data_IF_218333917921
#
_entry.id   IF_218333917921
#
_cell.length_a   1.000
_cell.length_b   1.000
_cell.length_c   1.000
_cell.angle_alpha   90.00
_cell.angle_beta   90.00
_cell.angle_gamma   90.00
#
_symmetry.space_group_name_H-M   'P 1'
#
loop_
_entity.id
_entity.type
_entity.pdbx_description
1 polymer ?
#
# COMPACT_ATOMS: atom_id res chain seq x y z
N UNK A 1 -24.12 -25.77 -30.97
CA UNK A 1 -24.17 -25.74 -29.96
C UNK A 1 -22.57 -26.11 -29.00
N UNK A 2 -21.39 -26.86 -29.07
CA UNK A 2 -20.45 -27.19 -28.91
C UNK A 2 -19.43 -26.01 -29.01
N UNK A 3 -19.25 -25.52 -29.74
CA UNK A 3 -18.45 -24.16 -30.42
C UNK A 3 -18.56 -22.84 -29.23
N UNK A 4 -19.86 -23.13 -29.03
CA UNK A 4 -20.49 -21.70 -28.27
C UNK A 4 -19.69 -22.15 -26.95
N UNK A 5 -20.31 -23.19 -26.53
CA UNK A 5 -20.03 -23.78 -24.98
C UNK A 5 -18.55 -23.68 -25.00
N UNK A 6 -17.59 -24.07 -26.03
CA UNK A 6 -16.16 -23.99 -25.81
C UNK A 6 -15.67 -22.49 -25.67
N UNK A 7 -16.32 -21.55 -27.02
CA UNK A 7 -15.89 -20.21 -26.48
C UNK A 7 -16.12 -19.50 -24.99
N UNK A 8 -17.49 -19.91 -24.80
CA UNK A 8 -17.91 -19.54 -22.77
C UNK A 8 -16.93 -19.81 -21.99
N UNK A 9 -16.76 -21.33 -22.13
CA UNK A 9 -15.57 -22.08 -21.05
C UNK A 9 -14.25 -21.33 -21.31
N UNK A 10 -13.74 -20.89 -22.54
CA UNK A 10 -12.45 -20.29 -22.62
C UNK A 10 -12.40 -18.77 -22.51
N UNK A 11 -13.90 -18.21 -21.83
CA UNK A 11 -13.83 -16.33 -21.67
C UNK A 11 -13.24 -16.73 -19.89
N UNK A 12 -13.79 -17.82 -19.36
CA UNK A 12 -13.58 -17.80 -18.00
C UNK A 12 -12.18 -18.26 -17.53
N UNK A 13 -10.92 -18.63 -18.39
CA UNK A 13 -10.15 -18.58 -18.57
C UNK A 13 -8.96 -17.46 -18.17
N UNK A 14 -9.89 -15.97 -18.22
CA UNK A 14 -8.74 -14.92 -18.09
C UNK A 14 -8.78 -14.75 -16.71
N UNK A 15 -7.97 -14.55 -16.16
CA UNK A 15 -7.91 -14.49 -14.43
C UNK A 15 -7.09 -13.20 -14.82
N UNK A 16 -7.72 -12.12 -13.89
CA UNK A 16 -6.94 -10.58 -14.04
C UNK A 16 -6.12 -10.93 -12.59
N UNK A 17 -4.89 -10.07 -12.24
CA UNK A 17 -4.13 -10.49 -11.31
C UNK A 17 -5.41 -9.92 -10.17
N UNK A 18 -5.41 -9.58 -9.21
CA UNK A 18 -5.91 -8.97 -8.01
C UNK A 18 -4.97 -8.31 -7.43
N UNK A 19 -5.01 -7.13 -7.53
CA UNK A 19 -4.11 -6.73 -6.56
C UNK A 19 -4.68 -6.47 -4.95
N UNK A 20 -4.13 -7.14 -4.48
CA UNK A 20 -3.92 -7.48 -2.79
C UNK A 20 -3.37 -6.75 -2.42
N UNK A 21 -3.70 -5.42 -1.87
CA UNK A 21 -2.96 -4.32 -0.83
C UNK A 21 -2.26 -5.23 0.37
N UNK A 22 -1.13 -5.03 0.79
CA UNK A 22 -0.79 -5.90 2.05
C UNK A 22 -0.38 -5.02 3.18
N UNK A 23 -1.32 -6.01 4.19
CA UNK A 23 -1.77 -5.42 5.14
C UNK A 23 -1.03 -6.23 6.70
N UNK A 24 -1.13 -5.51 7.76
CA UNK A 24 -1.01 -6.33 8.89
C UNK A 24 -1.76 -5.66 9.81
N UNK A 25 -1.53 -6.60 11.16
CA UNK A 25 -2.72 -6.13 12.02
C UNK A 25 -1.94 -6.11 13.17
N UNK A 26 -1.57 -4.60 13.46
CA UNK A 26 -0.57 -4.00 14.91
C UNK A 26 -1.86 -3.50 15.97
N UNK A 27 -1.32 -3.32 16.91
CA UNK A 27 -2.19 -3.02 18.39
C UNK A 27 -3.81 -3.25 17.90
N UNK A 28 -4.26 -4.30 17.37
CA UNK A 28 -5.48 -4.33 17.17
C UNK A 28 -6.11 -3.85 15.75
N UNK A 29 -5.81 -2.97 15.45
CA UNK A 29 -5.79 -2.27 13.70
C UNK A 29 -4.95 -2.86 12.84
N UNK A 30 -6.28 -3.10 11.58
CA UNK A 30 -5.44 -3.73 10.46
C UNK A 30 -5.03 -2.30 9.52
N UNK A 31 -3.55 -2.50 9.27
CA UNK A 31 -3.59 -1.39 8.85
C UNK A 31 -2.99 -1.92 7.17
N UNK A 32 -3.54 -1.50 6.04
CA UNK A 32 -3.33 -1.70 4.94
C UNK A 32 -2.70 -0.96 4.04
N UNK A 33 -1.58 -0.85 2.90
CA UNK A 33 -1.05 -0.28 2.09
C UNK A 33 -2.04 -0.56 0.62
N UNK A 34 -2.83 0.18 0.62
CA UNK A 34 -3.70 0.54 -0.73
C UNK A 34 -2.84 1.08 -2.23
N UNK A 35 -2.05 2.16 -2.07
CA UNK A 35 -1.25 2.35 -3.10
C UNK A 35 0.43 2.84 -2.38
N UNK A 36 1.23 2.38 -2.86
CA UNK A 36 2.64 2.75 -2.90
C UNK A 36 3.81 2.51 -3.62
N UNK A 37 4.04 4.39 -4.00
CA UNK A 37 5.20 4.59 -4.71
C UNK A 37 6.18 5.55 -4.12
N UNK A 38 7.31 4.57 -4.64
CA UNK A 38 8.60 5.00 -3.98
C UNK A 38 9.42 6.23 -5.18
N UNK A 39 10.00 7.41 -4.68
CA UNK A 39 10.47 8.64 -4.93
C UNK A 39 11.82 8.19 -6.10
N UNK A 40 11.26 8.62 -7.47
CA UNK A 40 12.76 8.12 -8.14
C UNK A 40 14.21 9.44 -7.66
N UNK A 41 13.87 10.58 -6.99
CA UNK A 41 14.55 11.54 -6.68
C UNK A 41 15.64 10.80 -5.21
N UNK A 42 14.42 10.32 -4.74
CA UNK A 42 14.91 10.20 -3.10
C UNK A 42 14.26 8.39 -2.48
N UNK A 43 15.13 7.63 -2.60
CA UNK A 43 15.05 6.05 -2.24
C UNK A 43 14.46 5.86 -1.18
N UNK A 44 14.37 6.63 -0.23
CA UNK A 44 14.15 6.39 0.90
C UNK A 44 12.48 7.02 1.35
N UNK A 45 12.18 7.43 0.60
CA UNK A 45 10.50 8.27 0.12
C UNK A 45 9.82 7.66 -0.32
N UNK A 46 8.68 7.45 0.08
CA UNK A 46 7.49 6.74 -0.53
C UNK A 46 6.16 7.47 -0.30
N UNK A 47 5.68 7.71 -1.31
CA UNK A 47 3.72 8.09 -1.44
C UNK A 47 2.71 6.73 -1.27
N UNK A 48 2.18 6.95 0.18
CA UNK A 48 1.36 6.04 0.00
C UNK A 48 -0.37 6.34 0.48
N UNK A 49 -1.11 5.79 -0.11
CA UNK A 49 -2.47 5.34 0.69
C UNK A 49 -2.56 4.37 1.52
N UNK A 50 -3.13 4.80 2.15
CA UNK A 50 -2.91 3.53 3.58
C UNK A 50 -4.75 3.57 4.38
N UNK A 51 -4.93 2.37 4.57
CA UNK A 51 -6.45 2.26 5.01
C UNK A 51 -5.83 2.03 6.43
N UNK A 52 -7.11 2.42 7.55
CA UNK A 52 -6.66 1.41 9.28
C UNK A 52 -8.31 1.22 9.11
N UNK A 53 -8.58 -0.24 9.63
CA UNK A 53 -9.70 -1.02 10.42
C UNK A 53 -10.60 -0.70 8.47
N UNK A 54 -9.97 -0.45 7.25
CA UNK A 54 -10.89 -0.54 6.31
C UNK A 54 -11.49 1.29 5.94
N UNK A 55 -11.01 2.12 6.93
CA UNK A 55 -11.06 3.09 6.71
C UNK A 55 -9.92 3.89 5.89
N UNK A 56 -10.03 4.45 4.49
CA UNK A 56 -8.80 5.07 3.61
C UNK A 56 -8.90 6.16 4.54
N UNK A 57 -7.28 6.68 4.24
CA UNK A 57 -6.90 7.79 5.01
C UNK A 57 -6.38 8.63 3.44
N UNK A 58 -5.45 9.92 4.03
CA UNK A 58 -5.14 10.83 3.07
C UNK A 58 -4.09 10.65 2.51
N UNK A 59 -3.54 10.61 1.41
CA UNK A 59 -2.57 10.28 0.47
C UNK A 59 -1.02 11.12 1.56
N UNK A 60 -0.17 10.36 1.76
CA UNK A 60 0.95 10.41 2.82
C UNK A 60 2.30 10.75 1.96
N UNK A 61 3.14 11.48 2.71
CA UNK A 61 4.79 11.33 1.99
C UNK A 61 5.51 10.81 3.40
N UNK A 62 6.05 9.38 3.39
CA UNK A 62 7.13 8.83 4.31
C UNK A 62 8.32 9.23 3.77
N UNK A 63 8.89 9.97 4.85
CA UNK A 63 10.77 9.61 4.92
C UNK A 63 11.45 8.36 5.76
N UNK A 64 10.91 7.43 5.14
CA UNK A 64 11.66 6.29 6.01
C UNK A 64 13.21 6.49 6.59
N UNK A 65 14.72 7.10 6.27
CA UNK A 65 15.19 7.52 6.73
C UNK A 65 14.80 8.00 8.09
N UNK A 66 14.62 9.11 8.22
CA UNK A 66 13.89 10.31 9.17
C UNK A 66 12.97 9.95 9.95
N UNK A 67 12.13 8.75 9.71
CA UNK A 67 11.02 8.37 9.90
C UNK A 67 10.11 9.59 10.61
N UNK A 68 9.54 9.91 9.86
CA UNK A 68 8.78 11.32 9.40
C UNK A 68 8.08 11.20 8.20
N UNK A 69 6.63 11.97 8.49
CA UNK A 69 5.60 11.40 7.26
C UNK A 69 5.29 13.19 6.83
N UNK A 70 4.89 13.67 6.15
CA UNK A 70 4.30 14.54 5.80
C UNK A 70 2.71 14.66 5.63
N UNK A 71 2.17 15.21 6.46
CA UNK A 71 0.36 15.06 6.72
C UNK A 71 -0.12 16.69 6.47
N UNK A 72 -1.29 17.07 5.53
CA UNK A 72 -1.57 18.09 5.24
C UNK A 72 -0.50 19.17 5.46
N UNK A 73 0.59 18.85 5.04
CA UNK A 73 1.97 19.88 4.65
C UNK A 73 2.47 20.11 6.27
N UNK A 74 2.54 19.12 7.26
CA UNK A 74 3.14 19.42 8.29
C UNK A 74 3.78 17.92 8.36
N UNK A 75 5.62 18.02 8.87
CA UNK A 75 6.32 17.09 9.17
C UNK A 75 5.64 16.46 10.49
N UNK A 76 5.47 15.30 10.49
CA UNK A 76 4.97 14.88 11.85
C UNK A 76 6.19 13.18 11.90
N UNK A 77 6.58 13.39 13.72
CA UNK A 77 7.35 11.83 13.90
C UNK A 77 6.19 10.77 13.96
N UNK A 78 7.11 9.79 13.64
CA UNK A 78 6.12 8.27 13.53
C UNK A 78 6.00 8.00 14.94
N UNK A 79 4.61 7.35 15.13
CA UNK A 79 4.25 7.12 16.59
C UNK A 79 4.02 5.58 16.50
N UNK A 80 4.25 5.11 17.45
CA UNK A 80 4.34 3.55 17.84
C UNK A 80 2.75 3.08 16.76
N UNK A 81 2.79 2.06 16.00
CA UNK A 81 1.55 1.42 15.82
C UNK A 81 1.31 2.17 13.97
N UNK A 82 2.07 3.43 14.11
CA UNK A 82 2.02 4.45 12.68
C UNK A 82 2.22 3.87 11.51
N UNK A 83 1.22 3.95 10.45
CA UNK A 83 1.24 3.10 9.01
C UNK A 83 2.86 3.49 8.64
N UNK A 84 3.36 4.56 8.90
CA UNK A 84 5.13 4.56 8.44
C UNK A 84 5.82 2.85 8.67
N UNK A 85 5.31 2.40 9.47
CA UNK A 85 6.02 1.33 10.21
C UNK A 85 5.85 0.72 9.43
N UNK A 86 4.73 0.18 8.32
CA UNK A 86 4.24 -0.60 7.43
C UNK A 86 4.63 0.34 6.11
N UNK A 87 4.62 0.99 5.74
CA UNK A 87 4.83 1.58 4.26
C UNK A 87 6.70 1.40 4.24
N UNK A 88 7.45 1.67 5.48
CA UNK A 88 8.70 1.84 5.29
C UNK A 88 9.31 0.10 5.57
N UNK A 89 8.37 -0.54 5.82
CA UNK A 89 9.32 -2.45 5.58
C UNK A 89 9.90 -2.70 3.83
N UNK A 90 9.23 -1.79 3.37
CA UNK A 90 9.61 -1.62 2.01
C UNK A 90 11.14 -1.09 1.18
N UNK A 91 11.55 -0.40 2.45
CA UNK A 91 12.89 0.45 2.59
C UNK A 91 13.85 -0.42 2.92
N UNK A 92 14.97 -0.64 1.70
CA UNK A 92 16.03 -1.55 1.55
C UNK A 92 16.95 -0.08 2.61
N UNK A 93 17.71 -0.47 3.68
CA UNK A 93 19.29 0.68 4.31
C UNK A 93 20.18 -0.14 3.15
N UNK A 94 21.06 0.73 2.13
CA UNK A 94 21.94 0.03 1.67
C UNK A 94 23.30 0.74 2.19
#
# INVERSE_FOLDING_TARGET
>A
MRIIVAILLLSFAIAFPAVAGVCRTRDGHQICILSLQRSAKNYWEYRADVSIDGVKGDTEVYNCRDRVKVRKDRVVAFRSGDPGDLVCSFFKRS
#
